data_IF_444319272581
#
_entry.id   IF_444319272581
#
_cell.length_a   1.000
_cell.length_b   1.000
_cell.length_c   1.000
_cell.angle_alpha   90.00
_cell.angle_beta   90.00
_cell.angle_gamma   90.00
#
_symmetry.space_group_name_H-M   'P 1'
#
loop_
_entity.id
_entity.type
_entity.pdbx_description
1 polymer ?
#
# COMPACT_ATOMS: atom_id res chain seq x y z
N UNK A 1 6.19 -1.41 -12.65
CA UNK A 1 4.93 -2.11 -12.47
C UNK A 1 4.45 -3.13 -12.13
N UNK A 2 5.36 -3.92 -12.64
CA UNK A 2 4.66 -5.43 -11.26
C UNK A 2 5.76 -5.50 -10.43
N UNK A 3 6.95 -5.18 -10.58
CA UNK A 3 7.61 -4.87 -8.65
C UNK A 3 7.22 -4.10 -7.98
N UNK A 4 6.77 -2.73 -8.32
CA UNK A 4 6.18 -1.60 -7.60
C UNK A 4 4.92 -2.25 -6.58
N UNK A 5 4.14 -2.94 -7.23
CA UNK A 5 2.84 -3.36 -6.75
C UNK A 5 3.23 -4.58 -5.69
N UNK A 6 4.16 -5.23 -6.54
CA UNK A 6 4.64 -6.71 -5.41
C UNK A 6 4.95 -6.28 -4.17
N UNK A 7 5.99 -5.26 -4.25
CA UNK A 7 6.81 -4.48 -3.25
C UNK A 7 5.80 -4.04 -2.36
N UNK A 8 4.98 -3.02 -2.89
CA UNK A 8 3.99 -2.36 -2.34
C UNK A 8 2.67 -3.33 -0.95
N UNK A 9 2.70 -4.51 -2.00
CA UNK A 9 1.56 -5.61 -1.10
C UNK A 9 2.67 -6.48 -0.11
N UNK A 10 4.15 -6.78 -0.32
CA UNK A 10 4.89 -6.96 0.45
C UNK A 10 4.86 -6.36 1.86
N UNK A 11 5.26 -4.88 1.78
CA UNK A 11 5.55 -4.15 2.64
C UNK A 11 4.42 -3.74 3.00
N UNK A 12 2.74 -3.76 3.18
CA UNK A 12 2.00 -3.76 3.60
C UNK A 12 1.59 -4.61 4.66
N UNK A 13 2.07 -5.54 3.65
CA UNK A 13 1.84 -6.90 4.43
C UNK A 13 2.95 -7.66 5.29
N UNK A 14 4.09 -6.55 5.72
CA UNK A 14 4.79 -7.27 6.70
C UNK A 14 4.45 -6.49 8.12
N UNK A 15 3.79 -5.53 8.36
CA UNK A 15 3.13 -5.26 9.65
C UNK A 15 1.92 -5.67 10.12
N UNK A 16 1.45 -5.25 11.31
CA UNK A 16 -0.11 -5.68 11.56
C UNK A 16 -0.63 -4.28 10.77
N UNK A 17 -2.18 -4.74 10.56
CA UNK A 17 -2.89 -3.97 9.65
C UNK A 17 -2.96 -2.46 9.96
N UNK A 18 -2.92 -1.35 9.26
CA UNK A 18 -2.62 -0.14 9.52
C UNK A 18 -1.34 0.30 9.65
N UNK A 19 -0.60 -0.07 10.24
CA UNK A 19 1.15 0.29 10.46
C UNK A 19 1.71 0.83 9.51
N UNK A 20 1.86 -0.30 8.42
CA UNK A 20 2.69 -0.23 7.01
C UNK A 20 1.69 0.23 5.60
N UNK A 21 0.94 1.13 5.14
CA UNK A 21 0.07 1.35 3.81
C UNK A 21 0.73 2.00 2.50
N UNK A 22 0.26 1.51 1.56
CA UNK A 22 1.04 2.13 0.47
C UNK A 22 -0.32 2.24 -0.57
N UNK A 23 0.08 3.28 -1.51
CA UNK A 23 -0.69 3.19 -2.73
C UNK A 23 0.12 3.30 -3.93
N UNK A 24 -0.93 3.13 -5.17
CA UNK A 24 -0.07 3.52 -6.28
C UNK A 24 -0.65 4.27 -7.45
N UNK A 25 -0.37 4.94 -7.53
CA UNK A 25 -0.58 6.42 -9.02
C UNK A 25 -0.76 4.99 -10.35
N UNK A 26 -2.27 5.16 -10.79
CA UNK A 26 -2.76 4.09 -11.63
C UNK A 26 -1.95 5.26 -13.23
N UNK A 27 -1.92 6.00 -12.84
CA UNK A 27 -1.29 7.15 -14.40
C UNK A 27 0.02 6.79 -14.71
N UNK A 28 1.21 6.71 -13.39
CA UNK A 28 2.37 6.90 -13.54
C UNK A 28 2.91 5.42 -13.09
N UNK A 29 2.08 4.49 -12.52
CA UNK A 29 2.83 3.10 -11.76
C UNK A 29 3.58 3.51 -10.74
N UNK A 30 3.62 4.22 -9.73
CA UNK A 30 4.83 4.94 -9.24
C UNK A 30 3.94 4.28 -7.85
N UNK A 31 4.89 3.81 -6.62
CA UNK A 31 4.47 3.67 -5.25
C UNK A 31 4.55 4.63 -4.15
N UNK A 32 3.75 4.66 -3.20
CA UNK A 32 3.91 6.00 -2.47
C UNK A 32 3.92 4.88 -0.88
N UNK A 33 4.89 4.71 -0.22
CA UNK A 33 4.79 4.06 1.17
C UNK A 33 5.09 4.97 2.80
N UNK A 34 4.11 4.46 3.58
CA UNK A 34 3.80 5.24 5.06
C UNK A 34 4.23 4.38 6.10
N UNK A 35 4.92 4.96 7.40
CA UNK A 35 5.03 3.64 8.22
C UNK A 35 4.53 4.24 9.51
N UNK A 36 3.95 4.06 10.45
CA UNK A 36 3.68 4.58 11.34
C UNK A 36 4.71 4.68 12.46
N UNK A 37 5.71 3.88 11.92
CA UNK A 37 7.07 3.42 12.69
C UNK A 37 8.42 4.35 12.19
N UNK A 38 8.45 4.45 11.07
CA UNK A 38 9.58 5.63 10.38
C UNK A 38 9.05 7.18 9.67
N UNK A 39 7.25 7.49 9.51
CA UNK A 39 6.75 7.95 8.51
C UNK A 39 6.99 7.56 7.42
N UNK A 40 6.53 8.82 6.73
CA UNK A 40 6.56 8.92 4.95
C UNK A 40 8.05 8.54 4.44
N UNK A 41 8.02 6.97 3.78
CA UNK A 41 9.76 7.17 3.10
C UNK A 41 9.79 8.68 2.23
N UNK A 42 8.74 9.06 1.81
CA UNK A 42 8.42 10.22 0.47
C UNK A 42 7.44 11.09 0.60
N UNK A 43 7.17 11.84 0.75
CA UNK A 43 6.11 12.80 1.13
C UNK A 43 5.00 12.54 0.30
N UNK A 44 3.59 12.20 0.74
CA UNK A 44 2.83 11.61 0.10
C UNK A 44 1.87 13.08 -0.66
N UNK A 45 1.41 12.70 -1.96
CA UNK A 45 0.61 13.42 -2.44
C UNK A 45 -0.28 14.27 -1.85
N UNK A 46 -0.62 15.65 -2.14
CA UNK A 46 -2.15 16.26 -1.04
C UNK A 46 -3.20 15.73 -1.89
N UNK A 47 -3.31 14.93 -2.96
CA UNK A 47 -4.17 14.18 -3.42
C UNK A 47 -4.51 13.02 -3.26
N UNK A 48 -3.59 12.11 -2.31
CA UNK A 48 -3.91 10.83 -2.34
C UNK A 48 -4.91 9.76 -2.01
N UNK A 49 -5.65 10.87 -1.54
CA UNK A 49 -6.96 10.33 -0.91
C UNK A 49 -8.00 9.89 -2.15
N UNK A 50 -7.50 10.80 -3.58
CA UNK A 50 -7.94 10.26 -5.09
C UNK A 50 -8.42 8.98 -5.45
N UNK A 51 -9.42 8.37 -5.08
CA UNK A 51 -9.34 6.76 -5.27
C UNK A 51 -9.10 6.49 -6.92
N UNK A 52 -9.48 7.59 -8.03
CA UNK A 52 -9.80 7.43 -9.20
C UNK A 52 -8.56 7.74 -9.83
N UNK A 53 -7.28 7.91 -8.82
CA UNK A 53 -5.78 8.00 -9.36
C UNK A 53 -4.88 7.42 -8.47
N UNK A 54 -4.95 6.77 -7.45
CA UNK A 54 -4.29 5.97 -6.46
C UNK A 54 -5.28 5.24 -6.21
N UNK A 55 -4.50 3.96 -6.15
CA UNK A 55 -5.10 2.62 -5.67
C UNK A 55 -4.39 1.92 -4.24
N UNK A 56 -5.05 1.94 -3.20
CA UNK A 56 -4.80 1.83 -2.18
C UNK A 56 -4.73 0.45 -2.14
N UNK A 57 -3.38 0.05 -1.60
CA UNK A 57 -3.23 -1.65 -1.53
C UNK A 57 -3.71 -2.53 -0.13
N UNK A 58 -4.09 -3.39 -0.05
CA UNK A 58 -4.90 -3.78 1.35
C UNK A 58 -3.95 -4.65 1.68
N UNK A 59 -3.97 -5.06 2.95
CA UNK A 59 -3.53 -5.85 3.52
C UNK A 59 -3.64 -7.27 2.99
N UNK A 60 -3.08 -8.25 3.80
CA UNK A 60 -2.94 -9.65 3.10
C UNK A 60 -4.22 -10.26 3.80
N UNK A 61 -4.89 -9.76 5.03
CA UNK A 61 -5.90 -9.99 6.03
C UNK A 61 -7.19 -9.63 5.30
N UNK A 62 -7.29 -8.58 4.45
CA UNK A 62 -8.16 -8.34 3.91
C UNK A 62 -8.47 -8.83 2.90
N UNK A 63 -7.91 -9.10 2.11
CA UNK A 63 -7.29 -10.43 0.72
C UNK A 63 -8.65 -11.72 1.72
N UNK A 64 -9.78 -11.35 0.89
CA UNK A 64 -10.69 -12.96 1.68
C UNK A 64 -10.33 -14.18 0.81
N UNK A 65 -9.10 -14.26 1.06
CA UNK A 65 -8.29 -15.43 0.20
C UNK A 65 -8.62 -17.26 0.57
N UNK A 66 -9.61 -16.87 1.33
CA UNK A 66 -10.43 -18.28 1.66
C UNK A 66 -9.68 -18.65 3.07
N UNK A 67 -8.33 -18.62 3.02
CA UNK A 67 -8.01 -19.31 4.37
C UNK A 67 -7.19 -17.84 5.20
N UNK A 68 -7.78 -17.58 6.43
CA UNK A 68 -6.81 -16.81 7.60
C UNK A 68 -5.96 -17.53 7.72
N UNK A 69 -4.42 -16.52 7.18
CA UNK A 69 -3.16 -17.47 7.74
C UNK A 69 -2.95 -17.31 8.84
N UNK A 70 -3.25 -18.71 9.26
CA UNK A 70 -2.49 -19.02 10.79
C UNK A 70 -0.99 -18.91 11.05
#
# INVERSE_FOLDING_TARGET
>A
MFETIHDAFLFVGFAAPYEHQAWIDLKTGEGYFQSDLYGDYEPLPEDIENTDRYLYVPHKSELSLGKALR
#
